data_IF_390245771529
#
_entry.id   IF_390245771529
#
_cell.length_a   1.000
_cell.length_b   1.000
_cell.length_c   1.000
_cell.angle_alpha   90.00
_cell.angle_beta   90.00
_cell.angle_gamma   90.00
#
_symmetry.space_group_name_H-M   'P 1'
#
loop_
_entity.id
_entity.type
_entity.pdbx_description
1 polymer ?
#
# COMPACT_ATOMS: atom_id res chain seq x y z
N UNK A 1 -57.70 -10.44 29.68
CA UNK A 1 -56.47 -11.72 29.05
C UNK A 1 -56.01 -10.51 28.48
N UNK A 2 -54.78 -10.50 29.94
CA UNK A 2 -53.28 -10.48 29.24
C UNK A 2 -52.90 -10.71 27.96
N UNK A 3 -52.26 -10.24 27.26
CA UNK A 3 -51.46 -10.59 26.08
C UNK A 3 -49.88 -11.15 27.01
N UNK A 4 -49.84 -12.49 27.13
CA UNK A 4 -48.48 -12.94 27.23
C UNK A 4 -47.40 -11.69 26.62
N UNK A 5 -46.55 -11.36 27.30
CA UNK A 5 -45.17 -10.57 26.77
C UNK A 5 -44.42 -11.95 26.55
N UNK A 6 -44.30 -11.98 25.00
CA UNK A 6 -43.17 -12.26 24.99
C UNK A 6 -41.59 -12.19 25.33
N UNK A 7 -41.25 -12.94 26.38
CA UNK A 7 -40.20 -12.73 26.93
C UNK A 7 -38.86 -12.77 26.17
N UNK A 8 -38.27 -11.33 25.33
CA UNK A 8 -37.40 -11.26 24.61
C UNK A 8 -35.88 -11.68 25.01
N UNK A 9 -36.14 -12.94 25.83
CA UNK A 9 -35.06 -13.48 26.67
C UNK A 9 -34.42 -14.77 25.91
N UNK A 10 -33.57 -14.56 25.45
CA UNK A 10 -32.75 -15.61 24.64
C UNK A 10 -31.73 -15.78 25.59
N UNK A 11 -31.17 -17.17 26.08
CA UNK A 11 -30.05 -18.00 26.70
C UNK A 11 -30.35 -16.89 27.92
N UNK A 12 -31.08 -16.31 28.52
CA UNK A 12 -31.43 -15.91 29.88
C UNK A 12 -31.07 -14.42 29.71
N UNK A 13 -30.23 -13.41 28.71
CA UNK A 13 -30.24 -12.34 28.62
C UNK A 13 -31.16 -11.64 27.39
N UNK A 14 -31.26 -10.12 28.41
CA UNK A 14 -32.38 -9.89 27.32
C UNK A 14 -31.60 -8.83 25.86
N UNK A 15 -32.35 -8.89 25.05
CA UNK A 15 -32.35 -8.52 23.71
C UNK A 15 -30.68 -6.60 23.88
N UNK A 16 -31.62 -5.87 24.28
CA UNK A 16 -30.57 -4.77 24.82
C UNK A 16 -29.44 -4.89 25.55
N UNK A 17 -29.07 -5.92 26.44
CA UNK A 17 -28.05 -6.03 27.55
C UNK A 17 -27.28 -6.44 26.35
N UNK A 18 -27.65 -7.65 25.75
CA UNK A 18 -26.89 -8.29 24.73
C UNK A 18 -26.11 -7.38 23.82
N UNK A 19 -27.11 -6.55 22.89
CA UNK A 19 -26.45 -5.93 21.57
C UNK A 19 -25.19 -4.90 22.86
N UNK A 20 -25.57 -3.97 23.97
CA UNK A 20 -24.27 -4.00 24.76
C UNK A 20 -23.04 -4.36 25.12
N UNK A 21 -23.52 -5.53 25.39
CA UNK A 21 -22.05 -6.62 25.69
C UNK A 21 -21.53 -7.06 24.19
N UNK A 22 -22.13 -6.76 23.18
CA UNK A 22 -21.68 -7.71 22.00
C UNK A 22 -20.66 -6.75 21.34
N UNK A 23 -21.39 -5.52 21.16
CA UNK A 23 -20.97 -3.93 21.23
C UNK A 23 -19.36 -3.72 21.43
N UNK A 24 -19.49 -3.95 23.05
CA UNK A 24 -18.21 -3.86 23.73
C UNK A 24 -17.08 -5.17 23.83
N UNK A 25 -17.45 -6.45 23.65
CA UNK A 25 -16.79 -7.38 22.74
C UNK A 25 -15.80 -7.18 21.51
N UNK A 26 -16.74 -7.00 20.65
CA UNK A 26 -16.70 -6.30 19.49
C UNK A 26 -15.34 -5.21 19.59
N UNK A 27 -15.49 -3.75 20.03
CA UNK A 27 -15.25 -3.25 20.31
C UNK A 27 -13.57 -3.26 20.80
N UNK A 28 -13.51 -3.97 22.14
CA UNK A 28 -12.15 -5.23 22.69
C UNK A 28 -11.73 -5.68 21.98
N UNK A 29 -11.97 -6.64 20.98
CA UNK A 29 -11.50 -7.45 20.07
C UNK A 29 -11.06 -6.57 18.84
N UNK A 30 -11.38 -5.52 19.04
CA UNK A 30 -11.05 -4.29 17.33
C UNK A 30 -9.58 -3.56 18.23
N UNK A 31 -9.69 -3.08 19.09
CA UNK A 31 -8.52 -2.74 20.00
C UNK A 31 -7.33 -3.87 19.98
N UNK A 32 -8.00 -4.98 20.46
CA UNK A 32 -6.73 -5.60 20.64
C UNK A 32 -5.92 -6.05 19.11
N UNK A 33 -6.79 -6.37 17.86
CA UNK A 33 -6.45 -6.24 16.81
C UNK A 33 -5.40 -5.04 16.06
N UNK A 34 -6.06 -3.92 16.59
CA UNK A 34 -5.45 -2.74 16.13
C UNK A 34 -4.17 -2.26 17.00
N UNK A 35 -3.78 -3.26 18.17
CA UNK A 35 -2.62 -2.75 19.14
C UNK A 35 -1.54 -3.85 18.04
N UNK A 36 -2.15 -5.41 17.99
CA UNK A 36 -1.54 -6.28 17.54
C UNK A 36 -0.81 -6.26 15.99
N UNK A 37 -1.80 -5.81 15.31
CA UNK A 37 -1.31 -5.10 13.88
C UNK A 37 -0.49 -4.06 13.71
N UNK A 38 -0.51 -3.06 15.02
CA UNK A 38 0.17 -1.80 15.02
C UNK A 38 1.59 -2.27 15.56
N UNK A 39 2.10 -3.71 16.54
CA UNK A 39 3.68 -3.96 16.95
C UNK A 39 3.70 -4.81 15.82
N UNK A 40 2.79 -5.56 14.73
CA UNK A 40 3.27 -6.58 13.70
C UNK A 40 4.05 -5.53 12.80
N UNK A 41 3.63 -4.38 12.35
CA UNK A 41 4.25 -3.19 11.50
C UNK A 41 5.31 -2.78 11.94
N UNK A 42 5.53 -3.05 13.29
CA UNK A 42 6.81 -2.12 13.24
C UNK A 42 8.52 -2.90 12.60
N UNK A 43 8.18 -3.86 12.25
CA UNK A 43 9.13 -4.29 10.81
C UNK A 43 10.25 -5.04 11.67
N UNK A 44 11.26 -6.10 11.55
CA UNK A 44 12.34 -6.37 12.13
C UNK A 44 13.40 -5.30 12.42
N UNK A 45 14.50 -5.74 13.36
CA UNK A 45 15.57 -4.78 13.50
C UNK A 45 15.96 -4.75 12.40
N UNK A 46 15.80 -3.94 11.48
CA UNK A 46 17.09 -4.32 10.53
C UNK A 46 18.06 -2.85 10.81
N UNK A 47 19.41 -3.48 9.86
CA UNK A 47 20.82 -2.11 10.18
C UNK A 47 21.09 -0.92 9.64
N UNK A 48 20.13 -0.76 8.22
CA UNK A 48 20.25 -0.11 6.89
C UNK A 48 19.49 1.16 6.93
N UNK A 49 19.72 2.21 7.49
CA UNK A 49 19.18 3.45 7.72
C UNK A 49 19.58 4.51 6.70
N UNK A 50 21.24 4.47 6.41
CA UNK A 50 21.78 4.86 5.97
C UNK A 50 21.80 4.89 3.81
N UNK A 51 22.01 3.72 3.70
CA UNK A 51 22.32 3.21 2.39
C UNK A 51 20.83 3.59 1.52
N UNK A 52 19.89 3.99 1.60
CA UNK A 52 18.95 4.06 0.83
C UNK A 52 18.89 5.56 -0.01
N UNK A 53 19.77 6.70 0.73
CA UNK A 53 19.35 7.78 -0.07
C UNK A 53 20.32 7.70 -1.78
N UNK A 54 21.24 6.75 -1.85
CA UNK A 54 21.81 6.43 -3.25
C UNK A 54 21.14 5.55 -4.02
N UNK A 55 19.68 5.45 -3.64
CA UNK A 55 18.96 4.42 -4.74
C UNK A 55 17.65 4.84 -4.71
N UNK A 56 17.39 5.58 -5.76
CA UNK A 56 16.41 6.23 -6.06
C UNK A 56 15.18 4.93 -6.09
N UNK A 57 15.52 4.52 -7.17
CA UNK A 57 14.68 3.20 -7.32
C UNK A 57 13.66 2.13 -6.13
N UNK A 58 15.00 1.95 -5.42
CA UNK A 58 14.39 1.65 -4.26
C UNK A 58 13.76 1.87 -2.99
N UNK A 59 14.09 3.77 -3.16
CA UNK A 59 12.98 4.58 -2.25
C UNK A 59 11.59 4.42 -3.31
N UNK A 60 11.56 4.88 -4.24
CA UNK A 60 9.98 4.68 -5.23
C UNK A 60 9.36 3.26 -4.80
N UNK A 61 9.95 2.11 -4.53
CA UNK A 61 9.48 0.81 -4.68
C UNK A 61 8.78 1.24 -3.17
N UNK A 62 9.25 1.90 -2.43
CA UNK A 62 9.21 1.75 -0.88
C UNK A 62 7.95 2.66 -0.96
N UNK A 63 7.62 3.60 -1.34
CA UNK A 63 6.97 4.79 -1.42
C UNK A 63 6.00 4.45 -2.47
N UNK A 64 5.67 3.80 -3.31
CA UNK A 64 4.31 3.04 -4.07
C UNK A 64 4.58 1.82 -4.93
N UNK A 65 5.57 1.24 -4.67
CA UNK A 65 5.83 -0.63 -5.03
C UNK A 65 6.28 -0.52 -6.57
N UNK A 66 6.22 -2.01 -7.16
CA UNK A 66 6.72 -1.58 -8.90
C UNK A 66 6.88 -0.76 -9.71
N UNK A 67 5.72 -0.07 -9.32
CA UNK A 67 4.70 1.06 -10.12
C UNK A 67 5.71 2.40 -10.25
N UNK A 68 5.59 2.57 -9.00
CA UNK A 68 6.38 3.65 -9.20
C UNK A 68 8.17 3.68 -9.29
N UNK A 69 8.59 2.38 -8.66
CA UNK A 69 10.08 1.99 -9.19
C UNK A 69 10.18 2.26 -10.50
N UNK A 70 9.27 1.62 -11.75
CA UNK A 70 9.39 1.55 -13.05
C UNK A 70 9.39 3.07 -13.11
N UNK A 71 8.68 3.97 -12.86
CA UNK A 71 8.16 5.37 -12.83
C UNK A 71 9.71 6.24 -12.68
N UNK A 72 10.40 6.06 -11.66
CA UNK A 72 11.54 6.69 -10.93
C UNK A 72 12.60 5.96 -11.94
N UNK A 73 12.59 5.59 -12.46
CA UNK A 73 13.71 4.85 -13.59
C UNK A 73 13.29 5.47 -14.78
N UNK A 74 12.17 5.69 -15.25
CA UNK A 74 11.74 6.14 -16.75
C UNK A 74 12.09 7.53 -16.72
N UNK A 75 12.13 8.25 -15.34
CA UNK A 75 12.02 9.54 -15.03
C UNK A 75 13.74 9.76 -14.75
N UNK A 76 15.04 9.19 -14.47
CA UNK A 76 16.22 8.86 -14.62
C UNK A 76 16.41 9.16 -16.19
N UNK A 77 16.13 7.78 -16.86
CA UNK A 77 16.10 7.25 -18.29
C UNK A 77 15.91 8.47 -19.17
N UNK A 78 14.83 9.20 -19.03
CA UNK A 78 14.13 10.55 -19.65
C UNK A 78 14.98 11.60 -19.23
N UNK A 79 15.89 12.07 -18.45
CA UNK A 79 16.09 13.14 -18.40
C UNK A 79 17.63 12.66 -18.73
N UNK A 80 18.25 11.45 -18.73
CA UNK A 80 19.86 10.64 -19.38
C UNK A 80 19.27 10.64 -21.13
N UNK A 81 18.31 10.97 -21.67
CA UNK A 81 18.23 10.76 -22.86
C UNK A 81 18.31 9.12 -23.73
N UNK A 82 18.53 8.38 -22.74
CA UNK A 82 18.31 6.74 -22.91
C UNK A 82 16.67 6.04 -23.56
N UNK A 83 15.54 6.94 -22.83
CA UNK A 83 14.14 6.45 -23.53
C UNK A 83 13.66 7.64 -23.70
N UNK A 84 12.99 7.18 -24.91
CA UNK A 84 12.07 8.82 -25.46
C UNK A 84 10.54 8.01 -25.54
N UNK A 85 9.68 9.08 -25.67
CA UNK A 85 8.12 8.66 -26.04
C UNK A 85 8.10 8.52 -27.47
N UNK A 86 7.35 7.32 -27.88
CA UNK A 86 7.10 6.99 -29.09
C UNK A 86 5.69 7.03 -29.50
N UNK A 87 4.80 8.29 -29.61
CA UNK A 87 3.41 8.22 -29.65
C UNK A 87 3.08 7.72 -28.01
N UNK A 88 1.18 8.32 -28.01
CA UNK A 88 0.96 8.09 -26.81
C UNK A 88 0.53 7.05 -26.02
N UNK A 89 1.32 7.03 -24.89
CA UNK A 89 1.73 5.63 -23.73
C UNK A 89 2.32 4.38 -24.37
N UNK A 90 3.74 4.98 -24.88
CA UNK A 90 4.43 4.47 -25.66
C UNK A 90 5.86 4.85 -25.62
N UNK A 91 6.71 4.04 -25.05
CA UNK A 91 7.95 4.30 -24.73
C UNK A 91 9.50 3.37 -25.88
N UNK A 92 9.86 3.73 -25.86
CA UNK A 92 11.44 3.24 -26.40
C UNK A 92 12.94 3.46 -26.11
N UNK A 93 13.75 2.82 -26.34
CA UNK A 93 15.03 3.01 -26.06
C UNK A 93 15.78 4.08 -26.90
N UNK A 94 16.46 4.60 -26.72
CA UNK A 94 17.10 5.92 -27.68
C UNK A 94 18.50 5.63 -26.85
N UNK A 95 19.16 6.71 -26.64
CA UNK A 95 20.76 6.50 -26.33
C UNK A 95 21.05 5.01 -25.53
N UNK A 96 21.92 4.82 -25.83
CA UNK A 96 22.88 3.28 -24.60
C UNK A 96 23.17 3.73 -23.13
N UNK A 97 22.75 3.25 -22.30
CA UNK A 97 22.72 3.14 -21.04
C UNK A 97 24.64 3.25 -20.33
N UNK A 98 24.66 4.69 -19.74
CA UNK A 98 25.52 4.02 -18.63
C UNK A 98 25.91 2.72 -18.54
N UNK A 99 27.44 2.13 -18.53
CA UNK A 99 27.23 1.40 -18.17
C UNK A 99 27.48 0.69 -16.42
N UNK A 100 27.19 1.77 -15.53
CA UNK A 100 26.95 1.84 -13.80
C UNK A 100 25.29 2.28 -14.16
N UNK A 101 24.72 2.12 -14.84
CA UNK A 101 22.88 2.21 -14.71
C UNK A 101 22.63 1.25 -14.24
N UNK A 102 21.76 1.26 -13.09
CA UNK A 102 21.37 0.71 -12.54
C UNK A 102 20.46 -0.52 -12.87
N UNK A 103 20.18 -1.57 -12.12
CA UNK A 103 19.70 -3.13 -12.34
C UNK A 103 17.95 -2.98 -13.13
N UNK A 104 17.21 -2.00 -12.59
CA UNK A 104 15.86 -1.70 -13.06
C UNK A 104 16.13 -0.85 -14.13
N UNK A 105 16.67 0.04 -14.16
CA UNK A 105 17.13 1.18 -15.38
C UNK A 105 17.41 -0.18 -16.54
N UNK A 106 18.58 -1.30 -16.60
CA UNK A 106 18.93 -2.16 -17.47
C UNK A 106 17.96 -2.67 -18.31
N UNK A 107 16.88 -3.04 -17.15
CA UNK A 107 15.73 -4.04 -17.31
C UNK A 107 14.70 -3.46 -17.63
N UNK A 108 14.34 -2.20 -17.96
CA UNK A 108 13.80 -1.28 -18.42
C UNK A 108 14.19 -0.99 -19.71
N UNK A 109 15.03 -0.40 -20.30
CA UNK A 109 15.99 -0.53 -21.48
C UNK A 109 15.86 -1.41 -22.17
N UNK A 110 16.05 -2.67 -22.00
CA UNK A 110 15.79 -4.01 -22.48
C UNK A 110 14.92 -4.15 -23.43
N UNK A 111 14.04 -3.97 -22.38
CA UNK A 111 12.39 -4.17 -22.54
C UNK A 111 11.48 -3.18 -23.25
N UNK A 112 12.38 -1.61 -23.43
CA UNK A 112 11.94 -0.91 -24.39
C UNK A 112 12.46 -1.14 -25.88
N UNK A 113 13.71 -2.18 -25.62
CA UNK A 113 14.30 -2.46 -26.85
C UNK A 113 12.51 -1.68 -28.54
N UNK A 114 11.85 -2.57 -28.31
CA UNK A 114 10.60 -2.34 -29.08
C UNK A 114 9.50 -1.26 -28.33
N UNK A 115 9.17 -0.39 -29.14
CA UNK A 115 7.51 0.39 -28.47
C UNK A 115 6.81 -0.25 -27.32
N UNK A 116 7.15 0.06 -26.49
CA UNK A 116 6.35 -0.64 -25.29
C UNK A 116 5.22 0.21 -24.05
N UNK A 117 4.26 -0.01 -23.50
CA UNK A 117 3.49 0.66 -22.54
C UNK A 117 4.15 0.76 -21.28
N UNK A 118 4.20 1.77 -20.59
CA UNK A 118 4.35 1.42 -19.11
C UNK A 118 3.40 0.41 -18.33
N UNK A 119 2.26 -0.33 -18.91
CA UNK A 119 1.74 -1.31 -18.46
C UNK A 119 2.03 -2.85 -18.81
N UNK A 120 2.54 -2.78 -19.94
CA UNK A 120 3.35 -3.80 -20.51
C UNK A 120 4.80 -3.95 -19.64
N UNK A 121 5.73 -2.92 -19.59
CA UNK A 121 6.44 -3.06 -18.99
C UNK A 121 6.52 -3.81 -17.04
N UNK A 122 5.59 -3.11 -16.58
CA UNK A 122 5.16 -4.19 -15.38
C UNK A 122 5.06 -5.24 -15.43
N UNK A 123 4.52 -6.02 -16.59
CA UNK A 123 4.52 -7.45 -16.89
C UNK A 123 5.35 -8.09 -17.24
N UNK A 124 6.01 -6.99 -17.92
CA UNK A 124 7.21 -8.21 -18.47
C UNK A 124 8.19 -8.71 -17.55
N UNK A 125 8.83 -10.01 -18.32
CA UNK A 125 9.18 -10.99 -17.46
C UNK A 125 10.52 -10.48 -16.94
N UNK A 126 10.92 -9.60 -17.82
CA UNK A 126 13.24 -8.73 -17.32
C UNK A 126 12.97 -7.93 -16.13
N UNK A 127 11.50 -7.25 -16.54
CA UNK A 127 11.38 -6.15 -15.49
C UNK A 127 10.76 -6.38 -13.76
N UNK A 128 9.80 -7.42 -13.71
CA UNK A 128 9.78 -8.36 -13.01
C UNK A 128 10.81 -8.77 -11.63
N UNK A 129 11.43 -9.67 -12.72
CA UNK A 129 12.91 -10.39 -12.04
C UNK A 129 13.65 -9.19 -11.76
N UNK A 130 14.14 -7.63 -12.22
CA UNK A 130 14.95 -6.51 -11.81
C UNK A 130 13.80 -5.83 -9.91
N UNK A 131 12.82 -6.24 -10.39
CA UNK A 131 11.76 -5.42 -9.38
C UNK A 131 12.16 -6.06 -8.30
N UNK A 132 12.44 -7.93 -8.00
CA UNK A 132 12.63 -8.03 -7.45
C UNK A 132 13.64 -7.68 -5.80
N UNK A 133 14.70 -7.47 -7.03
CA UNK A 133 16.16 -7.09 -5.91
C UNK A 133 15.91 -5.68 -5.46
N UNK A 134 14.89 -4.44 -5.28
CA UNK A 134 14.18 -3.86 -4.72
C UNK A 134 13.77 -3.97 -3.52
N UNK A 135 12.95 -5.03 -3.61
CA UNK A 135 12.01 -5.58 -2.84
C UNK A 135 12.87 -6.68 -1.24
N UNK A 136 13.64 -7.10 -2.00
CA UNK A 136 14.28 -8.01 -1.30
C UNK A 136 15.11 -7.36 -0.21
N UNK A 137 16.01 -6.52 -0.75
CA UNK A 137 16.82 -5.38 -0.11
C UNK A 137 15.82 -4.62 0.97
N UNK A 138 14.59 -4.24 1.05
CA UNK A 138 13.77 -3.41 1.66
C UNK A 138 13.32 -4.50 2.59
N UNK A 139 12.96 -5.32 2.38
CA UNK A 139 12.19 -6.59 3.07
C UNK A 139 13.62 -7.05 4.30
N UNK A 140 14.55 -7.19 3.88
CA UNK A 140 15.87 -7.29 4.56
C UNK A 140 16.11 -6.28 5.33
N UNK A 141 15.82 -4.99 4.95
CA UNK A 141 16.19 -3.49 6.01
C UNK A 141 15.31 -3.38 6.45
N UNK A 142 14.25 -4.45 6.83
CA UNK A 142 12.58 -4.37 7.93
C UNK A 142 12.05 -2.80 7.05
N UNK A 143 11.81 -2.53 5.95
CA UNK A 143 11.52 -1.42 6.12
C UNK A 143 10.05 -1.71 4.98
N UNK A 144 9.61 -2.87 4.17
CA UNK A 144 8.63 -3.87 3.75
C UNK A 144 8.72 -4.83 4.67
N UNK A 145 7.42 -5.38 4.91
CA UNK A 145 6.64 -6.37 5.29
C UNK A 145 6.61 -7.76 4.28
N UNK A 146 7.53 -7.97 4.59
CA UNK A 146 7.33 -9.60 4.32
C UNK A 146 6.09 -10.29 3.85
N UNK A 147 5.88 -11.11 3.01
CA UNK A 147 4.55 -11.91 2.79
C UNK A 147 4.16 -12.92 4.17
N UNK A 148 5.28 -13.40 4.83
CA UNK A 148 4.93 -14.48 6.31
C UNK A 148 4.19 -13.12 7.34
N UNK A 149 4.85 -11.80 7.47
CA UNK A 149 4.64 -11.07 8.32
C UNK A 149 3.02 -10.67 7.86
N UNK A 150 2.76 -9.94 6.54
CA UNK A 150 1.68 -9.95 5.78
C UNK A 150 0.56 -10.68 6.40
N UNK A 151 0.54 -12.15 6.61
CA UNK A 151 -0.14 -13.44 6.71
C UNK A 151 -0.10 -13.26 7.99
N UNK A 152 0.39 -13.13 8.94
CA UNK A 152 0.27 -13.03 10.12
C UNK A 152 -0.74 -11.36 10.46
N UNK A 153 -0.40 -10.73 9.74
CA UNK A 153 -1.25 -9.45 9.99
C UNK A 153 -2.61 -9.82 9.74
N UNK A 154 -2.90 -10.46 8.76
CA UNK A 154 -3.70 -11.02 7.96
C UNK A 154 -5.15 -11.89 9.27
N UNK A 155 -3.91 -12.67 9.39
CA UNK A 155 -4.97 -13.62 10.80
C UNK A 155 -5.13 -13.14 11.70
N UNK A 156 -4.67 -11.58 12.44
CA UNK A 156 -5.59 -11.03 13.59
C UNK A 156 -6.94 -11.11 13.27
N UNK A 157 -7.44 -10.99 11.46
CA UNK A 157 -8.66 -10.27 11.59
C UNK A 157 -9.88 -12.02 11.93
N UNK A 158 -8.71 -13.12 11.76
CA UNK A 158 -10.17 -14.67 12.48
C UNK A 158 -10.78 -14.22 13.45
N UNK A 159 -10.31 -13.14 14.27
CA UNK A 159 -10.59 -12.92 15.84
C UNK A 159 -12.22 -11.86 15.52
N UNK A 160 -12.15 -11.37 14.29
CA UNK A 160 -13.52 -10.34 13.95
C UNK A 160 -14.26 -11.33 13.65
N UNK A 161 -14.04 -12.74 12.65
CA UNK A 161 -14.54 -13.41 12.08
C UNK A 161 -15.32 -14.11 13.16
N UNK A 162 -14.33 -14.95 14.20
CA UNK A 162 -14.82 -15.67 15.35
C UNK A 162 -15.95 -14.96 16.28
N UNK A 163 -16.08 -13.39 16.35
CA UNK A 163 -16.69 -12.38 16.85
C UNK A 163 -18.36 -12.34 16.18
N UNK A 164 -18.09 -12.40 15.09
CA UNK A 164 -18.90 -12.20 13.99
C UNK A 164 -19.51 -13.51 14.06
N UNK A 165 -19.28 -14.48 13.95
CA UNK A 165 -19.73 -15.98 14.12
C UNK A 165 -20.95 -15.88 15.59
N UNK A 166 -20.43 -15.52 16.48
CA UNK A 166 -20.95 -15.43 17.90
C UNK A 166 -22.19 -14.82 17.18
N UNK A 167 -22.39 -13.69 16.72
CA UNK A 167 -23.56 -12.93 16.41
C UNK A 167 -24.44 -13.45 15.70
N UNK A 168 -23.91 -14.34 14.83
CA UNK A 168 -25.10 -15.13 13.83
C UNK A 168 -25.68 -15.94 14.67
N UNK A 169 -25.00 -16.73 15.35
CA UNK A 169 -25.58 -18.07 16.16
C UNK A 169 -26.53 -17.43 16.61
N UNK A 170 -26.28 -16.29 17.19
CA UNK A 170 -27.10 -15.28 18.52
C UNK A 170 -28.00 -14.99 17.51
N UNK A 171 -28.08 -14.48 15.92
CA UNK A 171 -29.44 -13.98 14.92
C UNK A 171 -30.03 -14.68 15.21
N UNK A 172 -29.67 -16.41 14.68
CA UNK A 172 -30.15 -17.38 14.15
C UNK A 172 -31.11 -17.94 15.06
N UNK A 173 -30.91 -17.97 16.61
CA UNK A 173 -31.73 -18.46 17.91
C UNK A 173 -32.77 -17.32 18.26
N UNK A 174 -32.31 -16.16 17.68
CA UNK A 174 -33.59 -14.55 18.40
C UNK A 174 -34.38 -15.43 17.29
N UNK A 175 -33.96 -15.09 15.62
CA UNK A 175 -35.01 -15.38 14.54
C UNK A 175 -36.03 -16.83 14.78
N UNK A 176 -35.49 -18.00 15.49
CA UNK A 176 -36.27 -18.78 15.62
C UNK A 176 -37.01 -18.86 17.13
N UNK A 177 -36.93 -17.93 17.83
CA UNK A 177 -37.85 -17.47 18.74
C UNK A 177 -39.11 -16.26 18.32
N UNK A 178 -39.01 -15.55 17.28
CA UNK A 178 -39.45 -14.32 16.90
C UNK A 178 -39.11 -13.29 17.20
N UNK A 179 -37.93 -13.29 18.18
CA UNK A 179 -37.34 -11.46 18.47
C UNK A 179 -37.11 -10.90 17.63
N UNK A 180 -37.30 -9.69 18.47
CA UNK A 180 -37.09 -8.53 17.16
C UNK A 180 -35.31 -8.33 17.00
N UNK A 181 -34.45 -8.95 15.45
CA UNK A 181 -33.48 -9.11 15.25
C UNK A 181 -32.66 -7.93 14.46
N UNK A 182 -33.63 -6.60 14.00
CA UNK A 182 -32.89 -5.61 13.21
C UNK A 182 -31.59 -5.20 13.13
N UNK A 183 -32.01 -4.66 15.19
CA UNK A 183 -30.56 -4.07 15.11
C UNK A 183 -29.46 -4.99 15.88
N UNK A 184 -29.09 -6.43 15.62
CA UNK A 184 -28.18 -7.22 15.90
C UNK A 184 -27.80 -7.40 14.42
N UNK A 185 -28.93 -7.62 13.43
CA UNK A 185 -28.65 -7.76 12.20
C UNK A 185 -27.50 -6.18 11.46
N UNK A 186 -27.96 -5.28 11.86
CA UNK A 186 -27.16 -4.09 11.20
C UNK A 186 -25.51 -3.94 12.32
N UNK A 187 -25.58 -4.30 13.07
CA UNK A 187 -24.62 -4.84 14.12
C UNK A 187 -23.39 -5.64 13.50
N UNK A 188 -23.99 -6.81 13.27
CA UNK A 188 -23.29 -7.91 12.38
C UNK A 188 -22.91 -8.04 11.10
N UNK A 189 -23.36 -7.06 9.85
CA UNK A 189 -23.35 -6.76 9.34
C UNK A 189 -22.09 -5.62 9.07
N UNK A 190 -22.18 -4.69 10.47
CA UNK A 190 -21.10 -3.88 10.67
C UNK A 190 -19.42 -4.71 11.09
N UNK A 191 -19.80 -5.52 11.89
CA UNK A 191 -18.38 -6.51 12.48
C UNK A 191 -17.90 -7.11 10.75
N UNK A 192 -18.84 -7.82 10.29
CA UNK A 192 -18.69 -8.23 8.71
C UNK A 192 -18.04 -7.23 7.95
N UNK A 193 -17.76 -6.41 7.86
CA UNK A 193 -17.41 -5.68 6.64
C UNK A 193 -16.01 -5.43 7.09
N UNK A 194 -15.87 -4.74 9.02
CA UNK A 194 -14.69 -4.94 9.41
C UNK A 194 -14.32 -6.26 9.06
N UNK A 195 -14.33 -6.85 9.38
CA UNK A 195 -13.51 -8.23 9.40
C UNK A 195 -13.46 -8.69 8.05
N UNK A 196 -13.73 -8.18 7.10
CA UNK A 196 -13.15 -8.04 5.44
C UNK A 196 -12.28 -7.42 5.24
N UNK A 197 -12.49 -6.14 5.80
CA UNK A 197 -11.51 -5.16 5.89
C UNK A 197 -10.36 -5.99 6.43
N UNK A 198 -10.19 -6.16 7.72
CA UNK A 198 -9.19 -6.79 8.26
C UNK A 198 -8.47 -7.95 8.04
N UNK A 199 -8.99 -8.81 6.92
CA UNK A 199 -8.74 -9.96 6.17
C UNK A 199 -7.78 -9.41 4.92
N UNK A 200 -8.52 -8.49 4.10
CA UNK A 200 -8.19 -8.21 3.07
C UNK A 200 -7.01 -7.33 3.05
N UNK A 201 -6.91 -6.68 3.71
CA UNK A 201 -6.16 -4.87 3.95
C UNK A 201 -4.71 -5.56 5.08
N UNK A 202 -3.25 -5.39 4.97
CA UNK A 202 -2.41 -5.06 5.10
C UNK A 202 -1.07 -4.90 5.16
N UNK A 203 -0.75 -3.48 5.60
CA UNK A 203 0.08 -3.01 5.36
C UNK A 203 1.46 -3.35 4.93
N UNK A 204 1.96 -2.73 3.28
CA UNK A 204 2.87 -3.55 2.41
C UNK A 204 4.16 -2.54 3.55
N UNK A 205 4.51 -1.51 3.29
CA UNK A 205 5.20 -0.52 4.42
C UNK A 205 5.27 -0.95 5.92
N UNK A 206 6.15 -1.01 6.17
CA UNK A 206 6.61 -0.64 7.74
C UNK A 206 6.58 0.51 8.64
N UNK A 207 6.01 0.17 9.72
CA UNK A 207 6.50 1.32 10.46
C UNK A 207 7.75 2.18 10.55
N UNK A 208 9.19 1.34 10.30
CA UNK A 208 10.16 2.22 10.34
C UNK A 208 10.59 3.18 8.81
N UNK A 209 10.01 1.96 7.74
CA UNK A 209 9.93 2.53 6.20
C UNK A 209 9.29 3.31 5.60
N UNK A 210 7.63 4.06 6.76
CA UNK A 210 7.23 5.02 6.78
C UNK A 210 7.85 6.25 7.12
N UNK A 211 8.50 6.02 8.40
CA UNK A 211 9.32 6.83 8.94
C UNK A 211 10.56 7.47 8.24
N UNK A 212 10.96 6.35 8.05
CA UNK A 212 12.07 6.66 6.62
C UNK A 212 11.55 7.58 5.64
N UNK A 213 10.38 7.22 4.65
CA UNK A 213 10.30 7.90 3.42
C UNK A 213 9.74 9.74 4.35
N UNK A 214 9.14 9.71 5.06
CA UNK A 214 9.18 11.15 5.75
C UNK A 214 10.35 11.57 6.31
N UNK A 215 11.19 11.29 7.08
CA UNK A 215 12.78 11.75 7.02
C UNK A 215 13.23 12.26 5.23
N UNK A 216 13.15 11.52 4.68
CA UNK A 216 13.82 11.32 3.07
C UNK A 216 13.06 12.91 2.65
N UNK A 217 11.75 12.67 2.72
CA UNK A 217 10.56 14.17 2.55
C UNK A 217 11.21 15.57 2.76
N UNK A 218 11.51 15.61 4.09
CA UNK A 218 12.04 16.68 4.64
C UNK A 218 13.35 16.85 4.35
N UNK A 219 14.40 16.17 3.88
CA UNK A 219 15.90 16.05 3.50
C UNK A 219 16.00 16.81 2.21
N UNK A 220 14.91 15.96 1.46
CA UNK A 220 15.10 16.45 -0.10
C UNK A 220 13.52 17.39 -0.26
N UNK A 221 13.43 18.06 0.61
CA UNK A 221 12.25 19.32 0.34
C UNK A 221 12.25 20.17 -1.14
N UNK A 222 13.58 20.04 -1.60
CA UNK A 222 13.35 21.31 -2.96
C UNK A 222 13.27 20.11 -4.16
N UNK A 223 13.26 18.89 -3.99
CA UNK A 223 12.38 17.98 -4.55
C UNK A 223 11.27 17.87 -5.14
N UNK A 224 10.56 18.61 -3.99
CA UNK A 224 9.34 18.70 -3.70
C UNK A 224 8.18 18.93 -4.99
N UNK A 225 6.98 18.58 -5.26
CA UNK A 225 6.29 19.21 -6.58
C UNK A 225 5.60 20.36 -7.07
N UNK A 226 6.16 21.09 -5.34
CA UNK A 226 5.69 22.60 -5.46
C UNK A 226 6.44 23.38 -5.30
N UNK A 227 8.04 22.96 -5.57
CA UNK A 227 9.00 23.84 -5.92
C UNK A 227 9.18 23.70 -7.22
N UNK A 228 8.68 23.09 -8.11
CA UNK A 228 8.88 22.58 -9.35
C UNK A 228 10.42 22.51 -9.94
N UNK A 229 11.23 21.21 -9.81
CA UNK A 229 12.80 21.19 -9.80
C UNK A 229 12.94 21.11 -11.37
N UNK A 230 13.75 21.90 -11.53
CA UNK A 230 14.30 21.45 -13.09
C UNK A 230 15.08 20.03 -12.74
N UNK A 231 14.69 19.38 -13.65
CA UNK A 231 15.27 17.98 -13.52
C UNK A 231 16.58 18.04 -14.26
N UNK A 232 16.79 18.69 -15.95
CA UNK A 232 17.92 19.15 -16.44
C UNK A 232 18.75 19.89 -16.22
N UNK A 233 18.91 20.49 -14.96
CA UNK A 233 19.77 21.20 -14.31
C UNK A 233 20.37 20.22 -12.86
N UNK A 234 19.25 19.34 -12.34
CA UNK A 234 19.62 18.48 -11.16
C UNK A 234 19.86 17.25 -11.47
N UNK A 235 19.87 16.75 -12.62
CA UNK A 235 20.58 15.69 -13.22
C UNK A 235 19.53 14.39 -13.14
N UNK A 236 19.82 12.86 -13.86
CA UNK A 236 18.94 11.43 -14.07
C UNK A 236 18.48 10.87 -12.78
N UNK A 237 20.00 11.18 -11.72
CA UNK A 237 19.49 10.43 -10.48
C UNK A 237 18.74 11.13 -9.35
N UNK A 238 18.68 12.73 -9.29
CA UNK A 238 17.83 13.86 -8.36
C UNK A 238 16.46 13.11 -9.23
N UNK A 239 16.03 13.47 -10.65
CA UNK A 239 14.53 13.13 -10.93
C UNK A 239 14.25 12.05 -10.69
N UNK A 240 14.71 10.42 -10.25
CA UNK A 240 14.72 9.65 -10.16
C UNK A 240 14.05 9.45 -8.79
N UNK A 241 15.16 10.34 -7.67
CA UNK A 241 15.06 10.39 -6.50
C UNK A 241 13.64 11.11 -5.91
N UNK A 242 13.42 12.48 -6.90
CA UNK A 242 11.96 13.40 -6.33
C UNK A 242 10.95 12.35 -6.87
N UNK A 243 10.80 11.36 -7.83
CA UNK A 243 9.88 10.76 -8.04
C UNK A 243 9.75 9.67 -7.37
N UNK A 244 10.45 9.09 -6.66
CA UNK A 244 10.82 8.08 -5.46
C UNK A 244 9.93 8.66 -4.47
N UNK A 245 10.78 9.74 -4.10
CA UNK A 245 9.94 10.40 -2.86
C UNK A 245 8.59 11.25 -2.59
N UNK A 246 8.37 11.76 -4.02
CA UNK A 246 7.41 12.40 -3.97
C UNK A 246 6.18 12.02 -4.65
N UNK A 247 6.49 10.85 -5.47
CA UNK A 247 5.47 9.95 -6.33
C UNK A 247 5.54 10.57 -7.82
N UNK A 248 4.10 10.21 -8.13
CA UNK A 248 3.97 10.70 -9.45
C UNK A 248 3.37 12.16 -9.96
N UNK A 249 3.34 12.28 -8.86
CA UNK A 249 2.75 14.03 -8.45
C UNK A 249 4.25 14.89 -9.05
N UNK A 250 5.62 14.68 -8.69
CA UNK A 250 6.75 15.02 -8.92
C UNK A 250 6.97 15.16 -10.03
N UNK A 251 6.97 14.05 -11.11
CA UNK A 251 6.99 13.97 -12.76
C UNK A 251 5.89 14.98 -13.27
N UNK A 252 4.57 15.49 -12.69
CA UNK A 252 3.49 15.72 -13.59
C UNK A 252 3.93 17.42 -13.21
N UNK A 253 5.02 17.46 -12.30
CA UNK A 253 5.04 18.74 -11.91
C UNK A 253 6.07 19.49 -12.69
N UNK A 254 7.21 18.57 -13.33
CA UNK A 254 8.50 19.31 -13.55
C UNK A 254 8.47 18.27 -15.12
N UNK A 255 8.01 17.53 -15.55
CA UNK A 255 8.01 17.32 -17.25
C UNK A 255 6.16 16.75 -17.25
N UNK A 256 5.35 17.41 -17.60
CA UNK A 256 3.54 17.27 -17.69
C UNK A 256 3.87 16.53 -19.17
N UNK A 257 4.57 16.90 -19.50
CA UNK A 257 4.13 16.23 -21.66
C UNK A 257 4.19 14.84 -21.41
N UNK A 258 5.89 14.42 -20.66
CA UNK A 258 6.41 12.81 -20.62
C UNK A 258 5.39 12.43 -19.55
N UNK A 259 5.02 12.86 -18.86
CA UNK A 259 4.13 12.28 -17.53
C UNK A 259 2.73 11.97 -18.35
N UNK A 260 2.51 13.24 -19.24
CA UNK A 260 1.12 12.61 -20.08
C UNK A 260 1.39 11.38 -21.28
N UNK A 261 2.56 10.97 -21.59
CA UNK A 261 2.76 10.21 -22.64
C UNK A 261 3.33 8.75 -22.12
N UNK A 262 3.59 8.44 -20.68
CA UNK A 262 3.42 7.19 -20.17
C UNK A 262 2.04 6.97 -19.41
N UNK A 263 1.43 7.93 -19.77
CA UNK A 263 0.03 7.54 -18.83
C UNK A 263 0.53 7.36 -17.29
N UNK A 264 0.98 8.64 -16.63
CA UNK A 264 1.34 8.49 -15.13
C UNK A 264 0.33 8.83 -14.36
N UNK A 265 -1.02 7.76 -14.34
CA UNK A 265 -1.73 7.87 -13.44
C UNK A 265 -1.23 8.32 -11.83
N UNK A 266 -1.81 9.36 -11.30
CA UNK A 266 -1.46 9.85 -9.89
C UNK A 266 -1.63 8.68 -9.48
N UNK A 267 -0.55 7.93 -8.97
CA UNK A 267 -0.05 6.80 -7.94
C UNK A 267 -0.15 7.49 -6.59
N UNK A 268 -1.06 8.28 -6.16
CA UNK A 268 -1.39 8.89 -4.99
C UNK A 268 -0.63 7.85 -4.17
N UNK A 269 0.68 8.60 -3.14
CA UNK A 269 1.37 7.83 -2.60
C UNK A 269 0.70 7.64 -1.63
N UNK A 270 -0.11 6.03 -1.11
CA UNK A 270 -1.05 5.41 0.00
C UNK A 270 -0.38 6.27 0.93
N UNK A 271 -1.54 6.99 1.02
CA UNK A 271 -2.05 8.23 2.28
C UNK A 271 -2.89 6.74 3.00
N UNK A 272 -2.42 6.01 3.32
CA UNK A 272 -2.66 5.24 4.73
C UNK A 272 -2.69 6.13 6.05
N UNK A 273 -3.72 6.96 5.82
CA UNK A 273 -4.37 7.48 6.65
C UNK A 273 -4.21 6.74 8.15
N UNK A 274 -3.32 6.91 8.86
CA UNK A 274 -3.59 7.72 10.01
C UNK A 274 -3.50 8.86 11.08
N UNK A 275 -4.94 9.62 10.20
CA UNK A 275 -4.64 10.87 11.30
C UNK A 275 -5.38 10.40 12.58
#
# INVERSE_FOLDING_TARGET
MSPLAASNVTWGITGPDFLLGYGVLALVVLLRIMVARWRLAAGPAGTATGELSGRPHDIAYLNGGPELAVLSALSSMRVAGTVVAEGPGRLRAAEPLDPDADHLERAVHLAAAVPISRRELLTNQIVRTALEKPRQRLEAAGLLLGARQQRRIKRTGLWMVAVGGLGLLRLLAGAANGAAVGYLTLELLAVGIVAAILLNRAPERSRRGAAELKRLRVEHNELAPGMRPDWTTYGPALAGLGVGIFGAGALWASDPAFAADVEAQRVTAGTGGFS
#
